data_IF_027255361481
#
_entry.id   IF_027255361481
#
_cell.length_a   1.000
_cell.length_b   1.000
_cell.length_c   1.000
_cell.angle_alpha   90.00
_cell.angle_beta   90.00
_cell.angle_gamma   90.00
#
_symmetry.space_group_name_H-M   'P 1'
#
loop_
_entity.id
_entity.type
_entity.pdbx_description
1 polymer ?
#
# COMPACT_ATOMS: atom_id res chain seq x y z
N UNK A 1 15.05 21.15 -38.14
CA UNK A 1 15.22 20.99 -36.69
C UNK A 1 16.49 20.36 -35.82
N UNK A 2 17.53 21.09 -35.16
CA UNK A 2 18.29 20.49 -34.39
C UNK A 2 17.92 19.20 -33.34
N UNK A 3 18.54 18.10 -33.26
CA UNK A 3 18.25 17.37 -32.30
C UNK A 3 17.97 18.27 -30.59
N UNK A 4 18.87 18.83 -30.41
CA UNK A 4 18.89 19.68 -29.16
C UNK A 4 17.42 21.04 -29.07
N UNK A 5 17.05 21.27 -29.73
CA UNK A 5 16.20 21.74 -29.86
C UNK A 5 14.69 21.11 -29.67
N UNK A 6 14.80 19.84 -30.39
CA UNK A 6 13.51 19.14 -30.10
C UNK A 6 13.46 18.22 -28.87
N UNK A 7 14.66 18.04 -28.22
CA UNK A 7 14.97 17.58 -26.77
C UNK A 7 14.55 18.88 -25.44
N UNK A 8 14.66 19.96 -25.42
CA UNK A 8 14.31 21.55 -24.82
C UNK A 8 13.31 21.54 -24.92
N UNK A 9 12.27 21.59 -26.33
CA UNK A 9 11.06 21.49 -26.34
C UNK A 9 10.06 20.30 -25.65
N UNK A 10 10.34 19.11 -25.31
CA UNK A 10 10.20 18.19 -24.62
C UNK A 10 9.97 17.98 -23.03
N UNK A 11 11.44 18.42 -22.87
CA UNK A 11 11.37 18.42 -21.52
C UNK A 11 10.86 19.89 -20.57
N UNK A 12 10.61 21.06 -21.83
CA UNK A 12 9.73 21.98 -21.10
C UNK A 12 8.39 21.65 -21.47
N UNK A 13 7.57 20.73 -22.73
CA UNK A 13 6.23 19.97 -22.23
C UNK A 13 6.43 19.28 -21.13
N UNK A 14 7.27 18.22 -20.81
CA UNK A 14 6.88 17.46 -19.53
C UNK A 14 6.69 18.64 -18.43
N UNK A 15 7.78 19.16 -18.01
CA UNK A 15 7.53 20.52 -17.04
C UNK A 15 6.32 20.55 -16.72
N UNK A 16 5.86 21.06 -17.88
CA UNK A 16 4.02 21.82 -17.70
C UNK A 16 3.41 21.02 -17.25
N UNK A 17 3.63 19.85 -17.99
CA UNK A 17 2.65 18.51 -17.68
C UNK A 17 2.49 18.04 -16.05
N UNK A 18 3.90 18.34 -15.32
CA UNK A 18 3.88 17.86 -13.91
C UNK A 18 3.32 19.12 -13.18
N UNK A 19 3.51 20.32 -13.68
CA UNK A 19 2.94 21.75 -13.19
C UNK A 19 1.38 21.35 -13.04
N UNK A 20 0.59 21.03 -13.78
CA UNK A 20 -0.72 21.03 -14.29
C UNK A 20 -1.39 19.90 -13.05
N UNK A 21 -0.45 18.65 -13.59
CA UNK A 21 -1.04 18.03 -12.02
C UNK A 21 -0.86 17.99 -10.84
N UNK A 22 0.01 18.97 -10.30
CA UNK A 22 0.66 19.23 -9.23
C UNK A 22 -0.69 20.60 -8.80
N UNK A 23 -0.70 21.14 -10.11
CA UNK A 23 -2.43 22.39 -9.33
C UNK A 23 -3.53 21.69 -9.28
N UNK A 24 -3.67 20.82 -10.28
CA UNK A 24 -4.90 19.53 -10.38
C UNK A 24 -5.66 18.99 -9.41
N UNK A 25 -4.47 18.39 -8.78
CA UNK A 25 -4.72 17.78 -7.33
C UNK A 25 -4.19 18.51 -6.17
N UNK A 26 -3.64 19.52 -6.03
CA UNK A 26 -3.69 20.62 -5.53
C UNK A 26 -2.09 19.88 -4.70
N UNK A 27 -1.53 19.41 -4.95
CA UNK A 27 -0.03 18.60 -3.87
C UNK A 27 0.48 19.20 -3.16
N UNK A 28 0.84 20.74 -3.68
CA UNK A 28 1.13 21.44 -2.57
C UNK A 28 0.64 21.84 -1.00
N UNK A 29 -1.00 21.63 -1.00
CA UNK A 29 -1.74 22.20 -0.05
C UNK A 29 -1.87 20.02 0.43
N UNK A 30 -1.88 19.06 -0.28
CA UNK A 30 -2.05 18.06 0.62
C UNK A 30 -0.21 17.44 1.40
N UNK A 31 0.61 18.45 0.56
CA UNK A 31 1.92 17.95 1.53
C UNK A 31 1.71 19.10 2.72
N UNK A 32 1.42 20.10 2.96
CA UNK A 32 1.28 21.22 3.78
C UNK A 32 0.15 20.32 5.32
N UNK A 33 -1.04 19.59 4.52
CA UNK A 33 -1.85 18.74 5.28
C UNK A 33 -1.37 17.79 5.84
N UNK A 34 0.10 17.20 5.42
CA UNK A 34 0.77 15.68 5.76
C UNK A 34 2.44 16.35 6.48
N UNK A 35 1.91 17.38 7.18
CA UNK A 35 3.22 17.96 8.20
C UNK A 35 4.36 18.32 7.24
N UNK A 36 4.53 18.37 5.88
CA UNK A 36 5.62 18.45 4.77
C UNK A 36 5.25 20.05 4.39
N UNK A 37 6.10 21.14 5.26
CA UNK A 37 6.33 22.53 5.19
C UNK A 37 7.43 23.17 5.89
N UNK A 38 7.68 24.10 5.31
CA UNK A 38 9.11 24.87 6.26
C UNK A 38 8.60 26.71 5.97
N UNK A 39 8.99 26.96 7.13
CA UNK A 39 9.31 28.17 7.18
C UNK A 39 9.70 29.04 6.20
N UNK A 40 11.07 28.55 6.34
CA UNK A 40 12.28 29.25 5.89
C UNK A 40 13.29 27.94 5.06
N UNK A 41 13.86 28.61 4.20
CA UNK A 41 15.10 27.56 3.31
C UNK A 41 14.07 26.94 1.90
N UNK A 42 14.09 25.71 1.43
CA UNK A 42 14.25 25.63 -0.05
C UNK A 42 13.01 24.91 0.41
N UNK A 43 11.10 25.57 -0.09
CA UNK A 43 10.08 25.18 -0.18
C UNK A 43 9.68 23.52 0.03
N UNK A 44 8.99 22.70 0.40
CA UNK A 44 8.66 21.35 0.56
C UNK A 44 8.66 20.66 -0.84
N UNK A 45 7.08 21.84 -1.37
CA UNK A 45 6.88 21.06 -2.52
C UNK A 45 7.89 21.68 -3.93
N UNK A 46 8.93 22.50 -3.74
CA UNK A 46 10.21 21.88 -4.51
C UNK A 46 11.39 20.97 -4.93
N UNK A 47 10.99 20.48 -3.36
CA UNK A 47 11.91 19.29 -3.32
C UNK A 47 11.21 17.92 -4.12
N UNK A 48 9.97 18.13 -3.35
CA UNK A 48 9.17 17.33 -3.87
C UNK A 48 9.25 17.19 -5.01
N UNK A 49 8.82 18.07 -6.33
CA UNK A 49 8.43 18.15 -7.45
C UNK A 49 9.56 17.58 -8.02
N UNK A 50 11.30 17.59 -7.65
CA UNK A 50 12.24 16.92 -8.20
C UNK A 50 12.14 15.83 -8.10
N UNK A 51 11.67 15.28 -6.62
CA UNK A 51 11.71 14.15 -6.59
C UNK A 51 10.53 13.38 -7.42
N UNK A 52 9.73 13.97 -7.45
CA UNK A 52 8.74 13.26 -8.34
C UNK A 52 9.56 13.01 -9.94
N UNK A 53 9.67 13.67 -10.55
CA UNK A 53 10.74 14.27 -11.75
C UNK A 53 11.57 12.93 -11.47
N UNK A 54 12.05 12.68 -11.13
CA UNK A 54 13.28 11.76 -11.02
C UNK A 54 12.42 10.31 -11.31
N UNK A 55 11.48 9.82 -10.53
CA UNK A 55 10.58 8.92 -11.31
C UNK A 55 11.03 8.68 -12.78
N UNK A 56 10.89 9.93 -13.55
CA UNK A 56 10.83 9.73 -15.45
C UNK A 56 12.27 9.87 -16.14
N UNK A 57 13.57 9.95 -15.57
CA UNK A 57 14.74 9.67 -15.70
C UNK A 57 15.22 8.69 -16.07
N UNK A 58 14.54 7.68 -15.30
CA UNK A 58 15.54 6.71 -15.60
C UNK A 58 16.69 6.47 -14.80
N UNK A 59 17.54 7.76 -13.79
CA UNK A 59 18.30 8.00 -12.73
C UNK A 59 18.19 8.11 -11.46
N UNK A 60 19.14 7.69 -10.80
CA UNK A 60 18.64 7.56 -9.34
C UNK A 60 19.21 9.45 -8.67
N UNK A 61 18.84 9.36 -8.09
CA UNK A 61 19.15 11.15 -7.59
C UNK A 61 20.95 11.09 -7.36
N UNK A 62 21.67 9.99 -7.34
CA UNK A 62 23.04 10.67 -7.06
C UNK A 62 23.52 10.64 -8.69
N UNK A 63 22.98 9.52 -9.21
CA UNK A 63 23.30 9.79 -11.02
C UNK A 63 23.17 11.16 -11.47
N UNK A 64 22.49 11.96 -11.51
CA UNK A 64 21.87 12.76 -11.68
C UNK A 64 22.72 14.18 -11.22
N UNK A 65 23.14 14.19 -9.79
CA UNK A 65 24.19 15.40 -8.91
C UNK A 65 25.58 14.86 -10.32
N UNK A 66 25.60 13.73 -10.17
CA UNK A 66 27.19 13.32 -10.75
C UNK A 66 27.09 14.08 -12.19
N UNK A 67 26.24 13.93 -12.68
CA UNK A 67 25.85 13.78 -14.46
C UNK A 67 25.93 15.31 -14.83
N UNK A 68 25.27 15.96 -13.65
CA UNK A 68 25.01 17.89 -13.93
C UNK A 68 24.05 17.36 -15.28
N UNK A 69 23.80 16.74 -14.99
CA UNK A 69 22.10 16.47 -16.46
C UNK A 69 21.02 16.97 -15.95
N UNK A 70 20.71 17.25 -14.92
CA UNK A 70 19.48 17.76 -14.19
C UNK A 70 19.92 18.99 -13.75
N UNK A 71 19.11 20.05 -13.89
CA UNK A 71 19.08 21.27 -12.81
C UNK A 71 18.68 20.96 -11.47
N UNK A 72 19.66 20.74 -10.32
CA UNK A 72 18.63 20.67 -9.15
C UNK A 72 19.03 21.84 -8.48
N UNK A 73 18.20 22.74 -8.21
CA UNK A 73 18.62 24.44 -7.49
C UNK A 73 18.85 24.13 -6.28
N UNK A 74 19.32 22.97 -5.49
CA UNK A 74 19.25 22.79 -4.16
C UNK A 74 20.77 21.88 -4.24
N UNK A 75 21.19 21.78 -2.68
CA UNK A 75 22.30 21.08 -2.48
C UNK A 75 21.72 19.41 -2.26
N UNK A 76 22.48 18.64 -2.50
CA UNK A 76 21.60 16.78 -1.93
C UNK A 76 21.38 16.76 -0.70
N UNK A 77 22.10 17.31 0.29
CA UNK A 77 21.37 17.24 1.90
C UNK A 77 20.41 17.62 2.13
N UNK A 78 19.89 18.59 1.33
CA UNK A 78 18.50 19.26 1.48
C UNK A 78 17.49 18.23 0.87
N UNK A 79 17.51 16.86 0.00
CA UNK A 79 16.74 16.32 -0.45
C UNK A 79 16.59 15.17 0.89
N UNK A 80 17.97 14.52 1.39
CA UNK A 80 18.05 13.38 2.33
C UNK A 80 17.33 14.19 3.72
N UNK A 81 17.45 15.22 3.95
CA UNK A 81 16.83 15.94 4.80
C UNK A 81 14.95 15.88 4.97
N UNK A 82 14.74 16.35 3.65
CA UNK A 82 13.13 16.19 3.58
C UNK A 82 12.84 14.51 3.67
N UNK A 83 13.54 13.66 2.93
CA UNK A 83 12.68 12.25 3.03
C UNK A 83 12.96 11.58 4.45
N UNK A 84 14.33 11.98 4.88
CA UNK A 84 14.58 11.19 6.42
C UNK A 84 13.66 12.21 7.39
N UNK A 85 12.83 13.08 7.23
CA UNK A 85 11.89 13.72 8.37
C UNK A 85 11.08 13.23 9.01
N UNK A 86 11.41 12.77 10.07
CA UNK A 86 10.38 12.22 11.29
C UNK A 86 8.98 12.83 11.19
N UNK A 87 8.60 14.04 10.59
CA UNK A 87 7.24 14.88 11.22
C UNK A 87 6.47 14.02 9.72
N UNK A 88 6.91 14.39 8.65
CA UNK A 88 5.99 13.99 7.29
C UNK A 88 5.33 13.23 7.87
N UNK A 89 4.35 12.88 7.74
CA UNK A 89 3.46 11.91 7.35
C UNK A 89 3.35 11.33 5.55
N UNK A 90 4.21 11.00 5.39
CA UNK A 90 3.92 10.22 3.31
C UNK A 90 2.83 9.39 3.23
N UNK A 91 2.07 8.28 4.33
CA UNK A 91 1.08 7.35 4.23
C UNK A 91 -0.05 8.56 4.60
N UNK A 92 -0.29 9.59 5.38
CA UNK A 92 -1.18 10.36 5.04
C UNK A 92 -1.66 10.96 3.80
N UNK A 93 -0.19 11.91 3.16
CA UNK A 93 -0.31 12.11 2.11
C UNK A 93 -0.73 11.22 0.68
N UNK A 94 -0.28 9.97 0.64
CA UNK A 94 -1.00 9.37 -0.36
C UNK A 94 -2.14 8.98 -0.02
N UNK A 95 -2.70 8.96 0.97
CA UNK A 95 -4.62 8.71 1.05
C UNK A 95 -5.16 9.98 0.57
N UNK A 96 -4.87 11.24 0.82
CA UNK A 96 -5.17 12.13 0.78
C UNK A 96 -5.25 12.64 -0.55
N UNK A 97 -4.01 12.53 -1.52
CA UNK A 97 -4.19 12.51 -2.88
C UNK A 97 -4.70 11.35 -3.60
N UNK A 98 -4.76 10.10 -3.45
CA UNK A 98 -5.48 8.84 -3.56
C UNK A 98 -6.89 9.16 -3.60
N UNK A 99 -7.71 10.26 -2.88
CA UNK A 99 -8.66 10.41 -2.11
C UNK A 99 -9.26 11.60 -3.47
N UNK A 100 -8.35 12.08 -3.28
CA UNK A 100 -8.46 13.44 -4.11
C UNK A 100 -8.78 13.03 -6.10
N UNK A 101 -8.06 12.07 -6.48
CA UNK A 101 -7.88 11.60 -7.40
C UNK A 101 -9.12 10.38 -7.88
N UNK A 102 -9.56 9.80 -7.01
CA UNK A 102 -10.63 8.70 -6.95
C UNK A 102 -12.12 9.62 -7.14
N UNK A 103 -11.97 10.45 -6.14
CA UNK A 103 -13.56 11.10 -5.79
C UNK A 103 -13.51 12.21 -6.76
N UNK A 104 -12.38 13.48 -6.93
CA UNK A 104 -12.94 14.37 -8.15
C UNK A 104 -13.09 13.74 -9.75
N UNK A 105 -12.11 12.72 -9.55
CA UNK A 105 -11.62 12.68 -11.85
C UNK A 105 -12.17 10.82 -12.05
N UNK A 106 -11.67 10.20 -10.95
CA UNK A 106 -11.92 8.63 -11.39
C UNK A 106 -13.88 8.39 -11.27
N UNK A 107 -14.34 9.03 -10.26
CA UNK A 107 -15.19 8.47 -9.87
C UNK A 107 -16.51 9.10 -10.75
N UNK A 108 -16.20 9.95 -11.53
CA UNK A 108 -16.94 11.30 -12.76
C UNK A 108 -17.12 10.05 -14.22
N UNK A 109 -15.84 8.98 -14.13
CA UNK A 109 -15.41 8.28 -15.31
C UNK A 109 -16.17 7.10 -15.45
N UNK A 110 -16.75 6.43 -13.95
CA UNK A 110 -17.05 5.53 -13.83
C UNK A 110 -18.74 5.46 -13.91
N UNK A 111 -18.80 4.52 -14.76
CA UNK A 111 -20.53 4.16 -14.41
C UNK A 111 -20.89 3.09 -13.85
N UNK A 112 -22.24 3.62 -13.41
CA UNK A 112 -22.98 2.91 -11.86
C UNK A 112 -23.25 1.28 -12.43
N UNK A 113 -22.50 0.59 -13.16
CA UNK A 113 -22.66 -0.80 -13.55
C UNK A 113 -21.43 -1.16 -13.04
N UNK A 114 -20.18 -0.29 -12.70
CA UNK A 114 -18.95 -0.78 -12.25
C UNK A 114 -19.29 -0.60 -10.39
N UNK A 115 -18.35 -1.49 -9.82
CA UNK A 115 -18.37 -2.01 -8.44
C UNK A 115 -16.91 -1.83 -7.83
N UNK A 116 -16.85 -0.24 -7.06
CA UNK A 116 -15.78 -0.28 -6.44
C UNK A 116 -14.47 -1.38 -5.68
N UNK A 117 -13.69 -1.32 -5.39
CA UNK A 117 -13.29 -2.28 -4.77
C UNK A 117 -11.74 -1.90 -3.98
N UNK A 118 -11.25 -2.40 -2.82
CA UNK A 118 -9.94 -2.00 -2.49
C UNK A 118 -9.51 -3.65 -2.70
N UNK A 119 -8.21 -2.90 -3.01
CA UNK A 119 -7.09 -4.88 -3.29
C UNK A 119 -6.16 -5.01 -2.49
N UNK A 120 -5.66 -5.73 -1.55
CA UNK A 120 -4.54 -6.06 -0.74
C UNK A 120 -4.08 -6.89 -1.30
N UNK A 121 -2.72 -6.75 -1.30
CA UNK A 121 -2.05 -7.57 -1.76
C UNK A 121 -0.59 -7.29 -0.73
N UNK A 122 0.71 -8.58 -0.94
CA UNK A 122 2.01 -8.32 -0.60
C UNK A 122 2.80 -8.71 -1.37
N UNK A 123 4.48 -8.08 -1.17
CA UNK A 123 4.97 -8.09 -2.32
C UNK A 123 6.71 -8.24 -1.38
N UNK A 124 7.84 -8.86 -2.00
CA UNK A 124 8.86 -8.46 -1.26
C UNK A 124 9.94 -7.37 -1.98
N UNK A 125 9.78 -6.62 -1.56
CA UNK A 125 10.70 -5.38 -1.39
C UNK A 125 12.48 -5.12 -1.22
N UNK A 126 13.08 -5.92 -2.25
CA UNK A 126 14.14 -6.19 -2.07
C UNK A 126 15.68 -4.95 -1.50
N UNK A 127 15.87 -5.76 -0.68
CA UNK A 127 17.18 -4.55 -0.49
C UNK A 127 18.58 -5.46 -0.03
N UNK A 128 18.52 -6.43 -0.90
CA UNK A 128 19.65 -7.71 -0.58
C UNK A 128 21.27 -6.83 -0.38
N UNK A 129 21.48 -5.91 -0.80
CA UNK A 129 22.55 -5.08 -1.10
C UNK A 129 23.24 -3.93 0.36
N UNK A 130 21.90 -3.63 1.08
CA UNK A 130 22.07 -2.85 2.11
C UNK A 130 22.44 -3.67 3.34
N UNK A 131 22.86 -2.91 4.47
CA UNK A 131 23.85 -3.31 5.45
C UNK A 131 23.49 -2.44 6.70
N UNK A 132 23.54 -1.16 6.51
CA UNK A 132 22.81 -0.32 7.94
C UNK A 132 21.16 0.42 7.76
N UNK A 133 20.45 -0.34 6.87
CA UNK A 133 18.68 0.17 6.83
C UNK A 133 17.83 -0.59 7.96
N UNK A 134 17.55 0.47 8.96
CA UNK A 134 16.96 0.55 9.87
C UNK A 134 15.28 -0.56 9.59
N UNK A 135 15.34 -1.42 10.46
CA UNK A 135 14.10 -2.62 10.10
C UNK A 135 14.51 -3.71 9.16
N UNK A 136 15.89 -3.74 8.72
CA UNK A 136 16.07 -4.62 7.41
C UNK A 136 16.01 -5.98 8.30
N UNK A 137 15.02 -6.61 7.27
CA UNK A 137 14.72 -8.63 7.60
C UNK A 137 15.20 -9.29 6.82
N UNK A 138 15.20 -10.75 7.35
CA UNK A 138 14.92 -11.60 6.25
C UNK A 138 13.74 -11.78 5.86
N UNK A 139 13.28 -12.48 4.77
CA UNK A 139 12.02 -12.61 4.39
C UNK A 139 11.98 -13.27 3.24
N UNK A 140 11.16 -14.43 3.64
CA UNK A 140 10.44 -15.36 2.61
C UNK A 140 10.38 -14.38 0.80
N UNK A 141 10.91 -15.05 0.05
CA UNK A 141 10.23 -14.22 -1.46
C UNK A 141 10.03 -15.20 -2.04
N UNK A 142 7.93 -15.80 -1.56
CA UNK A 142 7.25 -16.84 -2.51
C UNK A 142 7.59 -16.54 -4.04
N UNK A 143 8.16 -15.65 -4.90
CA UNK A 143 8.51 -15.94 -6.59
C UNK A 143 9.69 -16.71 -6.53
N UNK A 144 10.81 -16.64 -5.54
CA UNK A 144 11.84 -17.28 -5.99
C UNK A 144 11.93 -18.88 -4.94
N UNK A 145 11.12 -20.04 -4.73
CA UNK A 145 10.92 -20.50 -4.03
C UNK A 145 11.44 -20.67 -2.50
N UNK A 146 10.69 -19.19 -1.73
CA UNK A 146 10.52 -19.21 -0.58
C UNK A 146 12.23 -18.82 -0.26
N UNK A 147 12.95 -18.92 -1.06
CA UNK A 147 14.17 -18.17 -0.46
C UNK A 147 14.42 -17.46 0.54
N UNK A 148 15.08 -17.17 1.39
CA UNK A 148 15.33 -16.10 2.40
C UNK A 148 16.27 -14.92 1.78
N UNK A 149 15.67 -13.72 1.86
CA UNK A 149 16.40 -12.53 0.75
C UNK A 149 16.20 -11.22 1.94
N UNK A 150 17.30 -10.53 1.94
CA UNK A 150 17.56 -9.11 2.75
C UNK A 150 16.39 -8.29 1.88
N UNK A 151 15.10 -7.76 2.97
CA UNK A 151 14.15 -6.52 2.15
C UNK A 151 13.06 -6.25 3.51
N UNK A 152 12.26 -6.43 2.42
CA UNK A 152 10.81 -5.91 3.43
C UNK A 152 9.58 -6.80 3.06
N UNK A 153 8.40 -6.96 3.79
CA UNK A 153 7.25 -7.32 3.34
C UNK A 153 6.65 -6.19 2.89
N UNK A 154 6.38 -5.87 1.75
CA UNK A 154 5.78 -4.68 1.36
C UNK A 154 4.04 -4.55 1.21
N UNK A 155 3.52 -4.52 1.98
CA UNK A 155 2.08 -5.07 2.28
C UNK A 155 1.22 -3.72 1.29
N UNK A 156 0.35 -3.36 0.09
CA UNK A 156 -0.23 -2.41 -0.33
C UNK A 156 -1.56 -2.41 -0.48
N UNK A 157 -2.08 -1.45 -0.56
CA UNK A 157 -3.45 -1.05 -0.72
C UNK A 157 -3.62 -0.75 -1.76
N UNK A 158 -4.23 -1.11 -2.69
CA UNK A 158 -5.03 -0.13 -3.87
C UNK A 158 -6.98 -0.11 -3.91
N UNK A 159 -7.05 1.07 -4.79
CA UNK A 159 -8.60 1.30 -4.89
C UNK A 159 -8.76 0.69 -6.18
N UNK A 160 -9.57 0.54 -7.06
CA UNK A 160 -10.29 -0.20 -8.26
C UNK A 160 -11.39 0.33 -8.54
N UNK A 161 -11.79 0.40 -9.75
CA UNK A 161 -13.17 0.16 -10.67
C UNK A 161 -13.20 -0.62 -11.69
N UNK A 162 -12.32 -1.76 -11.44
CA UNK A 162 -12.48 -2.42 -12.74
C UNK A 162 -11.51 -2.19 -14.02
N UNK A 163 -10.99 -0.92 -13.84
CA UNK A 163 -10.69 -0.18 -15.39
C UNK A 163 -9.17 0.60 -15.11
N UNK A 164 -9.47 1.01 -13.53
CA UNK A 164 -8.60 1.77 -12.95
C UNK A 164 -7.74 1.06 -11.83
N UNK A 165 -6.38 1.72 -11.81
CA UNK A 165 -6.32 0.63 -9.88
C UNK A 165 -5.02 2.12 -9.58
N UNK A 166 -5.54 2.53 -8.57
CA UNK A 166 -5.05 3.91 -7.87
C UNK A 166 -3.84 3.23 -6.26
N UNK A 167 -3.15 3.02 -6.28
CA UNK A 167 -2.48 2.71 -4.68
C UNK A 167 -2.87 3.79 -3.93
N UNK A 168 -3.40 3.26 -2.58
CA UNK A 168 -3.76 3.91 -1.90
C UNK A 168 -2.91 4.15 -0.57
N UNK A 169 -2.84 2.97 -0.36
CA UNK A 169 -1.60 3.09 1.18
C UNK A 169 -0.30 1.93 0.61
N UNK A 170 0.09 1.70 1.71
CA UNK A 170 1.55 0.64 1.42
C UNK A 170 2.54 0.48 3.24
N UNK A 171 2.64 -0.63 3.55
CA UNK A 171 3.66 -0.34 4.81
C UNK A 171 4.78 -1.57 4.19
N UNK A 172 5.70 -1.51 4.45
CA UNK A 172 6.82 -2.23 4.61
C UNK A 172 6.95 -2.75 5.84
N UNK A 173 6.79 -3.54 5.54
CA UNK A 173 6.88 -5.03 6.89
C UNK A 173 7.87 -5.40 7.73
N UNK A 174 8.20 -5.69 9.21
CA UNK A 174 9.76 -5.75 9.37
C UNK A 174 9.18 -7.46 10.50
N UNK A 175 10.38 -7.89 11.05
CA UNK A 175 9.54 -8.50 12.17
C UNK A 175 10.70 -7.83 13.26
N UNK A 176 9.75 -7.89 14.78
CA UNK A 176 10.87 -8.60 16.03
C UNK A 176 11.53 -9.20 16.48
N UNK A 177 11.66 -10.84 16.16
CA UNK A 177 12.03 -11.53 16.14
C UNK A 177 13.83 -11.94 15.94
N UNK A 178 14.80 -11.59 17.19
CA UNK A 178 15.91 -11.34 16.34
C UNK A 178 16.58 -12.41 15.83
N UNK A 179 16.14 -13.50 15.15
CA UNK A 179 16.31 -14.60 14.35
C UNK A 179 16.31 -14.02 12.82
N UNK A 180 15.38 -12.85 12.74
CA UNK A 180 15.04 -12.57 10.74
C UNK A 180 15.44 -11.32 11.24
N UNK A 181 15.16 -10.42 12.11
CA UNK A 181 15.39 -8.93 12.45
C UNK A 181 17.31 -8.76 12.14
N UNK A 182 17.37 -8.32 10.66
CA UNK A 182 18.98 -7.62 11.11
C UNK A 182 19.13 -6.19 11.57
N UNK A 183 18.46 -5.29 11.29
CA UNK A 183 18.50 -3.94 12.17
C UNK A 183 17.19 -4.08 12.30
N UNK A 184 17.74 -3.35 14.07
CA UNK A 184 16.30 -3.15 15.14
C UNK A 184 16.33 -1.55 15.13
N UNK A 185 15.10 -1.04 14.81
CA UNK A 185 14.90 -0.10 15.35
C UNK A 185 16.01 1.26 15.55
N UNK A 186 15.71 2.25 15.89
CA UNK A 186 16.76 3.65 16.66
C UNK A 186 16.00 3.87 17.74
N UNK A 187 16.31 3.47 18.70
CA UNK A 187 15.71 3.76 19.93
C UNK A 187 15.40 5.33 20.45
N UNK A 188 16.19 6.51 19.68
CA UNK A 188 16.53 7.14 19.71
C UNK A 188 15.27 8.49 19.12
N UNK A 189 14.18 8.08 18.76
CA UNK A 189 13.48 9.00 18.04
C UNK A 189 12.00 9.04 19.34
N UNK A 190 12.09 10.52 19.14
CA UNK A 190 10.79 10.44 19.54
C UNK A 190 9.45 9.97 19.30
N UNK A 191 9.03 9.18 20.47
CA UNK A 191 7.83 8.96 20.67
C UNK A 191 6.36 9.57 20.07
N UNK A 192 6.70 10.71 20.05
CA UNK A 192 5.24 11.72 19.49
C UNK A 192 5.10 11.63 18.15
N UNK A 193 6.47 11.65 17.54
CA UNK A 193 6.66 11.66 15.83
C UNK A 193 5.85 10.61 15.10
N UNK A 194 5.71 11.32 13.77
CA UNK A 194 5.05 10.28 12.54
C UNK A 194 6.14 9.59 12.56
N UNK A 195 7.61 9.69 12.68
CA UNK A 195 8.47 8.60 12.06
C UNK A 195 8.74 7.63 13.50
N UNK A 196 8.41 7.51 14.28
CA UNK A 196 7.95 6.40 15.62
C UNK A 196 7.01 5.71 14.91
N UNK A 197 6.04 6.42 14.99
CA UNK A 197 4.51 5.70 14.40
C UNK A 197 4.87 4.69 13.37
N UNK A 198 5.31 5.05 12.46
CA UNK A 198 5.64 4.56 11.13
C UNK A 198 6.64 3.08 11.29
N UNK A 199 7.55 3.38 12.50
CA UNK A 199 8.44 1.91 12.68
C UNK A 199 7.57 0.75 13.75
N UNK A 200 6.51 0.85 14.44
CA UNK A 200 5.73 0.65 15.35
C UNK A 200 4.28 -0.11 13.98
N UNK A 201 4.44 0.67 13.21
CA UNK A 201 3.65 -0.01 11.96
C UNK A 201 4.00 -0.70 11.22
N UNK A 202 5.54 -1.09 10.66
CA UNK A 202 6.36 -1.66 10.50
C UNK A 202 6.36 -2.97 11.42
N UNK A 203 6.43 -3.06 12.63
CA UNK A 203 6.28 -4.01 13.05
C UNK A 203 4.69 -4.82 12.94
N UNK A 204 3.80 -4.72 12.87
CA UNK A 204 2.60 -5.18 13.34
C UNK A 204 2.68 -6.37 12.39
N UNK A 205 1.49 -6.95 12.56
CA UNK A 205 1.34 -8.29 11.91
C UNK A 205 0.59 -7.77 10.49
N UNK A 206 0.56 -8.62 9.31
CA UNK A 206 -0.02 -7.96 7.72
C UNK A 206 -1.54 -7.77 7.99
N UNK A 207 -1.97 -8.56 8.83
CA UNK A 207 -3.82 -8.51 9.00
C UNK A 207 -3.67 -7.39 9.68
N UNK A 208 -3.65 -7.07 10.91
CA UNK A 208 -3.57 -5.58 11.57
C UNK A 208 -2.95 -4.63 10.95
N UNK A 209 -2.32 -4.66 10.02
CA UNK A 209 -1.77 -3.56 8.91
C UNK A 209 -2.57 -3.69 8.16
N UNK A 210 -3.18 -4.63 7.43
CA UNK A 210 -4.41 -4.45 6.42
C UNK A 210 -5.45 -3.74 6.91
N UNK A 211 -5.64 -4.15 8.25
CA UNK A 211 -6.91 -3.58 8.94
C UNK A 211 -6.80 -2.38 8.98
N UNK A 212 -5.78 -1.85 9.39
CA UNK A 212 -5.39 -0.02 10.06
C UNK A 212 -5.37 0.51 8.54
N UNK A 213 -4.65 -0.15 7.52
CA UNK A 213 -4.57 0.31 6.14
C UNK A 213 -6.32 1.28 5.90
N UNK A 214 -7.40 0.24 5.91
CA UNK A 214 -8.50 -0.06 5.48
C UNK A 214 -9.39 1.27 5.70
N UNK A 215 -9.05 1.02 7.23
CA UNK A 215 -9.72 1.89 8.33
C UNK A 215 -9.91 3.13 8.17
N UNK A 216 -8.08 3.44 7.86
CA UNK A 216 -7.51 5.12 7.38
C UNK A 216 -7.65 5.58 6.09
N UNK A 217 -8.42 4.65 5.01
CA UNK A 217 -8.57 4.45 3.71
C UNK A 217 -10.01 5.22 3.59
N UNK A 218 -11.30 4.45 4.20
CA UNK A 218 -12.34 4.91 4.64
C UNK A 218 -12.19 5.63 5.37
N UNK A 219 -12.19 6.28 6.61
CA UNK A 219 -12.02 7.52 7.30
C UNK A 219 -11.05 8.71 6.32
N UNK A 220 -10.43 8.57 4.76
CA UNK A 220 -10.35 9.63 4.64
C UNK A 220 -11.50 9.84 3.26
N UNK A 221 -12.33 9.01 2.86
CA UNK A 221 -13.78 9.43 2.17
C UNK A 221 -13.50 8.70 0.80
N UNK A 222 -12.14 7.93 1.07
CA UNK A 222 -12.81 6.50 -0.18
C UNK A 222 -13.61 5.94 -0.15
N UNK A 223 -14.49 5.77 -1.00
CA UNK A 223 -15.71 4.69 -1.01
C UNK A 223 -15.30 3.23 -1.82
N UNK A 224 -15.40 1.86 -1.66
CA UNK A 224 -15.59 1.11 -1.93
C UNK A 224 -16.80 0.09 -1.31
N UNK A 225 -17.10 -1.18 -2.24
CA UNK A 225 -18.29 -1.87 -1.55
C UNK A 225 -17.18 -3.18 -1.49
N UNK A 226 -16.59 -3.53 -1.53
CA UNK A 226 -15.66 -4.69 -1.56
C UNK A 226 -14.33 -4.62 -1.69
N UNK A 227 -13.72 -5.57 -0.62
CA UNK A 227 -12.38 -5.77 -0.57
C UNK A 227 -11.95 -7.31 -0.85
N UNK A 228 -10.66 -6.94 -1.62
CA UNK A 228 -10.33 -8.29 -2.70
C UNK A 228 -8.79 -8.60 -1.77
N UNK A 229 -8.76 -9.93 -1.48
CA UNK A 229 -7.61 -10.32 -1.04
C UNK A 229 -7.57 -11.80 -1.38
N UNK A 230 -6.02 -12.23 -1.21
CA UNK A 230 -5.25 -14.08 -1.66
C UNK A 230 -5.75 -14.15 -0.35
N UNK A 231 -5.53 -15.90 0.26
CA UNK A 231 -5.87 -16.87 1.09
C UNK A 231 -5.12 -16.02 2.22
N UNK A 232 -4.04 -15.78 2.14
CA UNK A 232 -2.62 -15.27 3.31
C UNK A 232 -3.70 -13.64 4.50
N UNK A 233 -4.93 -13.57 4.12
CA UNK A 233 -5.56 -12.77 4.75
C UNK A 233 -6.99 -12.90 5.32
N UNK A 234 -7.36 -14.16 4.86
CA UNK A 234 -8.53 -14.77 4.77
C UNK A 234 -8.93 -15.15 6.22
N UNK A 235 -8.51 -14.79 7.11
CA UNK A 235 -9.16 -15.05 8.43
C UNK A 235 -10.17 -14.67 8.97
N UNK A 236 -11.33 -15.70 9.46
CA UNK A 236 -12.57 -15.34 10.00
C UNK A 236 -12.39 -14.02 10.95
N UNK A 237 -11.55 -13.49 11.65
CA UNK A 237 -11.36 -12.15 12.87
C UNK A 237 -11.22 -11.45 11.67
N UNK A 238 -10.73 -11.26 10.51
CA UNK A 238 -9.72 -10.04 9.70
C UNK A 238 -11.29 -10.03 9.23
N UNK A 239 -12.23 -11.14 8.61
CA UNK A 239 -13.27 -10.92 7.02
C UNK A 239 -14.71 -10.24 8.19
N UNK A 240 -14.66 -10.64 9.37
CA UNK A 240 -15.51 -9.90 10.58
C UNK A 240 -15.24 -8.36 10.84
N UNK A 241 -13.86 -8.25 11.02
CA UNK A 241 -13.82 -6.86 11.09
C UNK A 241 -13.34 -5.73 9.91
N UNK A 242 -13.71 -6.46 8.99
CA UNK A 242 -13.82 -5.50 7.47
C UNK A 242 -15.46 -5.52 7.17
N UNK A 243 -15.80 -6.50 7.45
CA UNK A 243 -17.57 -6.24 7.44
C UNK A 243 -18.12 -5.42 8.37
N UNK A 244 -17.67 -5.04 9.38
CA UNK A 244 -18.16 -3.95 10.22
C UNK A 244 -17.56 -2.91 10.25
N UNK A 245 -16.84 -2.62 9.11
CA UNK A 245 -16.73 -1.48 8.43
C UNK A 245 -17.89 -0.95 6.88
N UNK A 246 -18.66 -1.88 6.62
CA UNK A 246 -19.44 -1.72 5.80
C UNK A 246 -19.22 -2.23 4.32
N UNK A 247 -17.72 -3.17 4.25
CA UNK A 247 -17.24 -3.60 3.23
C UNK A 247 -17.66 -5.15 3.15
N UNK A 248 -17.93 -5.77 1.81
CA UNK A 248 -18.01 -6.97 1.43
C UNK A 248 -16.70 -7.77 1.16
N UNK A 249 -16.25 -8.96 2.14
CA UNK A 249 -14.67 -9.48 1.41
C UNK A 249 -15.19 -10.56 0.12
N UNK A 250 -14.43 -10.31 -1.00
CA UNK A 250 -14.28 -11.40 -1.62
C UNK A 250 -12.64 -12.14 -1.51
N UNK A 251 -12.44 -13.32 -1.32
CA UNK A 251 -11.01 -13.60 -1.21
C UNK A 251 -11.15 -15.37 -1.38
N UNK A 252 -10.11 -15.65 -1.67
CA UNK A 252 -9.96 -17.07 -1.78
C UNK A 252 -9.41 -17.79 -0.09
N UNK A 253 -10.10 -18.62 0.29
CA UNK A 253 -10.43 -19.23 1.71
C UNK A 253 -8.86 -20.39 1.81
N UNK A 254 -8.36 -20.49 2.90
CA UNK A 254 -7.71 -21.12 3.35
C UNK A 254 -7.77 -22.54 3.91
N UNK A 255 -7.11 -23.61 3.05
CA UNK A 255 -7.89 -24.88 3.19
C UNK A 255 -6.92 -25.25 4.52
N UNK A 256 -7.24 -24.90 5.70
CA UNK A 256 -6.57 -25.44 6.80
C UNK A 256 -7.34 -26.22 8.11
N UNK A 257 -6.49 -27.26 8.95
CA UNK A 257 -7.61 -27.64 9.97
C UNK A 257 -8.19 -26.63 10.92
N UNK A 258 -7.18 -25.79 10.97
CA UNK A 258 -7.42 -24.39 12.20
C UNK A 258 -8.38 -23.55 11.96
N UNK A 259 -8.57 -23.48 10.73
CA UNK A 259 -10.58 -22.84 10.51
C UNK A 259 -11.43 -23.71 10.08
N UNK A 260 -12.81 -23.28 11.23
CA UNK A 260 -13.97 -23.99 11.37
C UNK A 260 -14.83 -22.78 10.86
N UNK A 261 -15.88 -23.41 10.05
CA UNK A 261 -17.16 -22.17 9.50
C UNK A 261 -18.35 -23.28 10.51
N UNK A 262 -19.04 -22.60 10.73
CA UNK A 262 -20.41 -22.67 10.97
C UNK A 262 -21.48 -23.53 9.66
N UNK A 263 -21.54 -24.53 9.41
CA UNK A 263 -22.30 -25.06 8.62
C UNK A 263 -23.47 -26.37 8.83
N UNK A 264 -24.59 -25.75 8.74
CA UNK A 264 -25.75 -26.41 9.17
C UNK A 264 -26.06 -26.25 10.90
N UNK A 265 -25.56 -25.59 11.87
CA UNK A 265 -25.50 -25.44 13.23
C UNK A 265 -23.93 -26.17 13.83
N UNK A 266 -23.07 -26.63 12.41
CA UNK A 266 -22.20 -27.46 13.06
C UNK A 266 -20.68 -26.82 12.61
N UNK A 267 -19.56 -27.12 13.48
CA UNK A 267 -18.43 -26.61 13.25
C UNK A 267 -18.04 -27.42 12.38
N UNK A 268 -17.54 -26.96 11.13
CA UNK A 268 -16.98 -27.83 9.97
C UNK A 268 -15.56 -27.32 9.67
N UNK A 269 -14.75 -28.23 9.46
CA UNK A 269 -14.10 -27.39 8.55
C UNK A 269 -13.93 -27.78 6.70
N UNK A 270 -13.50 -26.77 5.85
CA UNK A 270 -13.65 -26.64 4.61
C UNK A 270 -13.47 -28.08 4.24
N UNK A 271 -12.91 -29.07 4.66
CA UNK A 271 -12.62 -29.89 3.93
C UNK A 271 -14.49 -30.95 4.53
N UNK A 272 -14.91 -31.00 5.10
CA UNK A 272 -15.93 -32.02 6.26
C UNK A 272 -17.30 -31.47 4.96
N UNK A 273 -17.34 -29.88 4.81
CA UNK A 273 -18.74 -29.32 4.44
C UNK A 273 -18.14 -29.79 2.76
N UNK A 274 -17.29 -29.61 2.27
CA UNK A 274 -16.67 -30.07 0.69
C UNK A 274 -17.44 -31.72 0.39
N UNK A 275 -17.38 -32.44 1.47
CA UNK A 275 -17.44 -33.98 1.65
C UNK A 275 -18.99 -33.99 1.28
N UNK A 276 -19.28 -33.48 2.24
CA UNK A 276 -20.75 -33.34 2.59
C UNK A 276 -22.13 -32.66 1.36
N UNK A 277 -21.44 -32.05 0.75
CA UNK A 277 -22.16 -30.84 -0.03
C UNK A 277 -22.12 -31.55 -1.58
N UNK A 278 -23.81 -31.81 -2.21
CA UNK A 278 -23.60 -32.33 -3.11
C UNK A 278 -22.75 -31.82 -4.82
N UNK A 279 -22.26 -32.35 -5.53
CA UNK A 279 -21.22 -31.86 -6.42
C UNK A 279 -21.87 -31.29 -7.66
N UNK A 280 -22.34 -30.18 -8.31
CA UNK A 280 -22.20 -30.57 -9.83
C UNK A 280 -21.91 -31.19 -10.91
N UNK A 281 -22.75 -31.72 -11.67
CA UNK A 281 -21.35 -32.89 -12.65
C UNK A 281 -21.73 -31.95 -13.61
N UNK A 282 -20.31 -32.30 -14.81
CA UNK A 282 -20.22 -32.20 -15.86
C UNK A 282 -19.57 -30.96 -16.06
N UNK A 283 -19.47 -29.71 -16.92
CA UNK A 283 -18.20 -28.43 -17.35
C UNK A 283 -18.70 -27.33 -16.21
N UNK A 284 -19.30 -27.51 -15.28
CA UNK A 284 -19.98 -26.77 -14.16
C UNK A 284 -18.39 -26.06 -13.87
N UNK A 285 -18.82 -23.99 -14.29
CA UNK A 285 -17.63 -23.44 -13.37
C UNK A 285 -17.95 -23.44 -11.98
N UNK A 286 -18.29 -24.17 -11.34
CA UNK A 286 -18.68 -23.73 -9.72
C UNK A 286 -18.90 -25.12 -9.45
N UNK A 287 -18.47 -26.09 -8.58
CA UNK A 287 -18.75 -27.52 -8.09
C UNK A 287 -19.62 -27.44 -7.22
N UNK A 288 -20.20 -26.66 -5.92
CA UNK A 288 -20.50 -26.12 -5.38
C UNK A 288 -20.36 -24.50 -4.75
N UNK A 289 -21.71 -24.76 -4.41
CA UNK A 289 -21.75 -23.09 -3.88
C UNK A 289 -22.97 -23.22 -2.43
N UNK A 290 -22.07 -23.42 -1.02
CA UNK A 290 -23.19 -23.01 0.08
C UNK A 290 -22.54 -21.78 0.83
N UNK A 291 -23.73 -21.17 1.90
CA UNK A 291 -23.82 -20.31 2.97
C UNK A 291 -23.16 -21.39 3.69
N UNK A 292 -22.22 -20.55 4.66
CA UNK A 292 -21.49 -20.88 6.37
C UNK A 292 -21.62 -19.23 6.92
N UNK A 293 -21.45 -19.79 8.44
CA UNK A 293 -21.74 -18.24 9.44
C UNK A 293 -20.12 -18.24 9.77
N UNK A 294 -19.43 -17.39 9.93
CA UNK A 294 -17.86 -17.21 10.29
C UNK A 294 -18.40 -16.69 11.72
N UNK A 295 -17.22 -17.20 12.82
CA UNK A 295 -16.96 -16.71 14.40
C UNK A 295 -15.56 -16.49 14.40
N UNK A 296 -15.38 -15.62 15.21
CA UNK A 296 -14.23 -15.14 15.61
C UNK A 296 -14.14 -15.58 16.96
N UNK A 297 -13.28 -15.38 17.41
CA UNK A 297 -12.45 -16.01 19.06
C UNK A 297 -13.06 -15.33 20.15
N UNK A 298 -13.94 -13.76 19.88
CA UNK A 298 -14.51 -13.14 20.78
C UNK A 298 -16.91 -13.39 20.63
N UNK A 299 -16.46 -14.31 19.66
CA UNK A 299 -18.07 -14.45 20.02
C UNK A 299 -18.58 -13.89 18.46
N UNK A 300 -17.66 -12.47 17.85
CA UNK A 300 -18.65 -12.44 16.86
C UNK A 300 -19.04 -13.00 15.59
N UNK A 301 -19.78 -12.91 14.22
CA UNK A 301 -20.41 -13.68 13.57
C UNK A 301 -21.06 -12.64 12.31
N UNK A 302 -20.75 -13.05 11.40
CA UNK A 302 -21.47 -13.04 9.77
C UNK A 302 -22.23 -14.22 9.41
#
# INVERSE_FOLDING_TARGET
MSIVSQKVKEENRFSLTVDNFFKMFSVGYLLKKSNAYKDKGIPCLTVFKVLFELVFTGKNLFMNYKAESFDIPFARDVVYRFLNSIHINWQRFLYLLSAKVINHHIDRLTSDERVDAFVIDDSFYSRTRSKSVELLSWVKDHADGNKNKKGFRMLTLGWTDGNSFIPVAFNLLSSTNPRVCINPAKNTIDKRTVGFKRRQNALATSPESALSMLEQAVATGIKAKYVLFDSWFSFPATIIKICKMNLNVIAMVKDTPKIYYNFNGEKKSLREIYRTVRKRRGRSKYLASVMVELHDKEGNHI
#
